data_IF_091875142765
#
_entry.id   IF_091875142765
#
_cell.length_a   1.000
_cell.length_b   1.000
_cell.length_c   1.000
_cell.angle_alpha   90.00
_cell.angle_beta   90.00
_cell.angle_gamma   90.00
#
_symmetry.space_group_name_H-M   'P 1'
#
loop_
_entity.id
_entity.type
_entity.pdbx_description
1 polymer ?
#
# COMPACT_ATOMS: atom_id res chain seq x y z
N UNK A 1 5.82 -27.61 -34.08
CA UNK A 1 5.09 -26.67 -32.95
C UNK A 1 3.87 -26.89 -33.63
N UNK A 2 2.60 -27.67 -32.58
CA UNK A 2 1.01 -27.44 -33.10
C UNK A 2 0.26 -26.45 -31.90
N UNK A 3 -0.29 -26.39 -32.86
CA UNK A 3 -1.83 -25.34 -32.33
C UNK A 3 -2.86 -25.28 -31.99
N UNK A 4 -3.13 -24.61 -30.32
CA UNK A 4 -4.45 -25.42 -30.01
C UNK A 4 -5.43 -24.43 -30.07
N UNK A 5 -6.78 -24.47 -30.16
CA UNK A 5 -7.44 -23.23 -29.99
C UNK A 5 -8.12 -23.57 -28.76
N UNK A 6 -8.15 -22.13 -27.63
CA UNK A 6 -8.35 -22.08 -26.69
C UNK A 6 -9.70 -21.21 -26.53
N UNK A 7 -10.63 -21.39 -25.31
CA UNK A 7 -11.14 -20.02 -24.80
C UNK A 7 -11.40 -19.65 -23.67
N UNK A 8 -10.95 -18.55 -23.60
CA UNK A 8 -10.48 -17.79 -22.26
C UNK A 8 -11.18 -16.91 -21.97
N UNK A 9 -11.93 -17.15 -20.56
CA UNK A 9 -12.69 -16.29 -19.76
C UNK A 9 -12.44 -15.23 -20.01
N UNK A 10 -12.95 -14.16 -20.38
CA UNK A 10 -13.07 -12.74 -20.48
C UNK A 10 -12.50 -11.96 -19.55
N UNK A 11 -12.70 -12.42 -17.90
CA UNK A 11 -12.77 -12.11 -16.52
C UNK A 11 -10.82 -12.59 -16.35
N UNK A 12 -10.20 -13.15 -17.44
CA UNK A 12 -9.15 -13.62 -17.52
C UNK A 12 -7.83 -12.42 -18.11
N UNK A 13 -8.67 -11.89 -18.92
CA UNK A 13 -7.81 -10.64 -20.06
C UNK A 13 -8.61 -9.59 -19.34
N UNK A 14 -7.50 -9.22 -18.42
CA UNK A 14 -8.02 -7.50 -17.89
C UNK A 14 -6.63 -6.94 -18.54
N UNK A 15 -7.13 -5.06 -19.59
CA UNK A 15 -6.21 -4.53 -19.71
C UNK A 15 -5.86 -4.45 -20.80
N UNK A 16 -5.13 -3.98 -21.35
CA UNK A 16 -4.16 -4.44 -22.81
C UNK A 16 -2.95 -5.88 -23.22
N UNK A 17 -3.95 -6.63 -22.21
CA UNK A 17 -2.63 -7.61 -22.62
C UNK A 17 -3.46 -8.56 -23.34
N UNK A 18 -2.54 -9.41 -24.25
CA UNK A 18 -3.28 -9.96 -25.10
C UNK A 18 -3.61 -11.45 -24.67
N UNK A 19 -4.90 -12.32 -25.22
CA UNK A 19 -5.85 -13.23 -24.33
C UNK A 19 -4.49 -14.40 -24.62
N UNK A 20 -3.55 -14.61 -25.48
CA UNK A 20 -3.18 -15.49 -25.86
C UNK A 20 -1.92 -15.64 -25.40
N UNK A 21 -1.29 -14.86 -24.38
CA UNK A 21 -0.48 -13.88 -23.67
C UNK A 21 -0.68 -14.31 -22.12
N UNK A 22 -1.89 -14.28 -21.72
CA UNK A 22 -2.45 -14.63 -20.52
C UNK A 22 -2.53 -16.21 -20.27
N UNK A 23 -3.81 -16.48 -21.20
CA UNK A 23 -3.79 -18.13 -21.31
C UNK A 23 -2.34 -19.05 -21.54
N UNK A 24 -1.44 -18.60 -22.20
CA UNK A 24 -0.51 -19.33 -22.34
C UNK A 24 0.46 -19.40 -21.19
N UNK A 25 0.72 -18.54 -20.25
CA UNK A 25 1.30 -18.13 -19.19
C UNK A 25 0.70 -18.59 -18.06
N UNK A 26 -0.67 -19.10 -18.14
CA UNK A 26 -1.39 -19.92 -17.19
C UNK A 26 -1.21 -21.23 -17.06
N UNK A 27 -1.59 -21.85 -19.17
CA UNK A 27 -1.48 -23.00 -19.06
C UNK A 27 -0.18 -23.79 -18.56
N UNK A 28 0.95 -22.84 -18.92
CA UNK A 28 2.39 -23.17 -18.48
C UNK A 28 2.80 -23.02 -17.01
N UNK A 29 2.40 -22.18 -16.24
CA UNK A 29 2.42 -22.32 -14.79
C UNK A 29 1.52 -23.75 -14.60
N UNK A 30 0.55 -23.78 -14.89
CA UNK A 30 -0.35 -25.68 -14.19
C UNK A 30 0.59 -26.51 -14.78
N UNK A 31 1.02 -26.48 -15.57
CA UNK A 31 2.07 -27.71 -16.27
C UNK A 31 3.45 -27.77 -15.06
N UNK A 32 3.98 -26.44 -15.02
CA UNK A 32 5.18 -26.62 -14.16
C UNK A 32 4.82 -26.98 -12.94
N UNK A 33 3.87 -26.98 -12.04
CA UNK A 33 2.95 -27.61 -11.31
C UNK A 33 2.22 -29.42 -11.01
N UNK A 34 2.27 -29.40 -12.36
CA UNK A 34 1.84 -31.01 -12.69
C UNK A 34 -0.11 -30.84 -12.00
N UNK A 35 -1.09 -29.12 -11.99
CA UNK A 35 -1.60 -29.18 -11.47
C UNK A 35 -3.23 -29.67 -12.10
N UNK A 36 -3.74 -30.29 -11.78
CA UNK A 36 -4.79 -30.59 -12.54
C UNK A 36 -6.29 -29.95 -11.27
N UNK A 37 -6.89 -28.60 -11.98
CA UNK A 37 -7.64 -28.65 -11.77
C UNK A 37 -9.40 -28.52 -11.58
N UNK A 38 -10.27 -28.69 -10.28
CA UNK A 38 -11.48 -29.45 -10.35
C UNK A 38 -12.38 -28.76 -11.48
N UNK A 39 -13.46 -29.82 -11.71
CA UNK A 39 -13.63 -29.54 -12.87
C UNK A 39 -15.11 -27.48 -12.38
N UNK A 40 -15.04 -27.58 -13.38
CA UNK A 40 -15.73 -26.16 -13.44
C UNK A 40 -16.78 -26.08 -14.17
N UNK A 41 -17.91 -25.29 -13.42
CA UNK A 41 -19.14 -24.72 -14.48
C UNK A 41 -18.61 -23.64 -15.17
N UNK A 42 -19.88 -23.96 -16.86
CA UNK A 42 -19.45 -23.21 -17.86
C UNK A 42 -19.04 -21.66 -17.41
N UNK A 43 -18.86 -20.72 -17.66
CA UNK A 43 -18.76 -18.96 -18.33
C UNK A 43 -19.59 -18.69 -18.93
N UNK A 44 -19.96 -17.67 -18.92
CA UNK A 44 -21.01 -17.30 -20.32
C UNK A 44 -20.06 -16.01 -20.86
N UNK A 45 -18.79 -15.73 -20.96
CA UNK A 45 -18.11 -14.63 -21.57
C UNK A 45 -16.43 -15.44 -22.07
N UNK A 46 -16.72 -16.17 -23.28
CA UNK A 46 -14.59 -16.28 -23.73
C UNK A 46 -14.32 -15.92 -24.77
N UNK A 47 -13.39 -15.63 -25.34
CA UNK A 47 -12.32 -15.03 -26.33
C UNK A 47 -12.10 -16.17 -26.54
N UNK A 48 -12.01 -16.52 -27.99
CA UNK A 48 -11.44 -17.46 -28.37
C UNK A 48 -10.10 -16.90 -29.08
N UNK A 49 -8.60 -17.49 -29.16
CA UNK A 49 -7.59 -17.37 -29.43
C UNK A 49 -6.87 -18.73 -29.74
N UNK A 50 -5.28 -18.75 -30.44
CA UNK A 50 -4.89 -19.80 -30.87
C UNK A 50 -3.49 -19.60 -30.22
N UNK A 51 -3.22 -20.63 -29.54
CA UNK A 51 -1.97 -20.80 -28.41
C UNK A 51 -1.00 -21.84 -29.73
N UNK A 52 0.37 -21.87 -29.66
CA UNK A 52 1.48 -22.65 -29.99
C UNK A 52 2.41 -23.09 -29.06
N UNK A 53 2.23 -24.40 -28.42
CA UNK A 53 3.30 -25.37 -27.85
C UNK A 53 4.22 -26.02 -28.63
N UNK A 54 5.26 -26.58 -27.57
CA UNK A 54 6.47 -27.49 -28.26
C UNK A 54 6.07 -28.74 -28.54
N UNK A 55 6.56 -29.59 -28.75
CA UNK A 55 6.27 -31.12 -29.16
C UNK A 55 6.04 -31.79 -27.59
N UNK A 56 7.07 -30.93 -26.72
CA UNK A 56 7.30 -31.69 -25.37
C UNK A 56 6.06 -31.09 -24.65
N UNK A 57 6.22 -29.68 -24.53
CA UNK A 57 4.80 -29.33 -23.86
C UNK A 57 3.55 -29.81 -23.96
N UNK A 58 2.81 -30.46 -25.53
CA UNK A 58 2.02 -31.06 -25.57
C UNK A 58 2.46 -32.73 -25.12
N UNK A 59 3.47 -32.84 -25.01
CA UNK A 59 3.42 -34.29 -24.02
C UNK A 59 2.90 -34.12 -22.93
N UNK A 60 3.82 -33.53 -22.14
CA UNK A 60 3.59 -32.81 -20.60
C UNK A 60 2.29 -32.76 -20.47
N UNK A 61 1.46 -32.04 -21.04
CA UNK A 61 -0.43 -31.90 -20.93
C UNK A 61 -0.33 -33.11 -20.89
N UNK A 62 -0.49 -34.13 -21.84
CA UNK A 62 -1.38 -35.23 -21.77
C UNK A 62 -0.81 -36.10 -21.00
N UNK A 63 0.47 -36.14 -20.26
CA UNK A 63 1.12 -36.86 -19.07
C UNK A 63 0.05 -36.15 -17.82
N UNK A 64 0.01 -35.04 -17.53
CA UNK A 64 -0.79 -34.24 -16.55
C UNK A 64 -2.65 -34.68 -16.53
N UNK A 65 -2.74 -34.85 -18.17
CA UNK A 65 -4.08 -34.60 -18.22
C UNK A 65 -4.72 -36.36 -18.33
N UNK A 66 -3.66 -36.97 -18.52
CA UNK A 66 -4.02 -38.61 -18.53
C UNK A 66 -4.10 -39.14 -16.89
N UNK A 67 -3.26 -38.26 -16.05
CA UNK A 67 -3.30 -38.66 -14.89
C UNK A 67 -4.48 -38.42 -13.75
N UNK A 68 -5.60 -37.85 -14.64
CA UNK A 68 -6.52 -37.26 -14.19
C UNK A 68 -8.20 -37.71 -14.93
N UNK A 69 -7.16 -39.08 -16.02
CA UNK A 69 -8.38 -39.44 -16.65
C UNK A 69 -9.62 -38.71 -17.71
N UNK A 70 -8.72 -37.15 -18.30
CA UNK A 70 -9.22 -36.32 -19.23
C UNK A 70 -8.74 -36.18 -20.19
N UNK A 71 -9.17 -35.29 -21.58
CA UNK A 71 -8.47 -35.07 -22.49
C UNK A 71 -7.36 -33.46 -22.08
N UNK A 72 -6.46 -33.33 -22.88
CA UNK A 72 -5.63 -32.70 -23.27
C UNK A 72 -6.36 -30.76 -22.73
N UNK A 73 -7.62 -30.65 -24.11
CA UNK A 73 -8.44 -29.56 -24.12
C UNK A 73 -9.22 -29.37 -23.36
N UNK A 74 -9.83 -30.56 -22.17
CA UNK A 74 -10.59 -30.31 -20.77
C UNK A 74 -9.87 -29.42 -19.66
N UNK A 75 -8.42 -30.51 -19.98
CA UNK A 75 -7.70 -29.69 -18.82
C UNK A 75 -7.02 -28.13 -19.39
N UNK A 76 -6.80 -27.75 -20.54
CA UNK A 76 -6.62 -26.83 -20.70
C UNK A 76 -7.55 -25.93 -20.19
N UNK A 77 -9.03 -26.02 -20.74
CA UNK A 77 -9.92 -25.76 -20.02
C UNK A 77 -10.55 -25.15 -18.43
N UNK A 78 -10.28 -26.74 -17.88
CA UNK A 78 -10.62 -26.50 -16.40
C UNK A 78 -8.93 -25.33 -15.74
N UNK A 79 -8.03 -25.17 -16.29
CA UNK A 79 -6.73 -24.28 -16.46
C UNK A 79 -6.95 -22.90 -16.17
N UNK A 80 -8.13 -22.92 -17.52
CA UNK A 80 -8.25 -21.04 -17.56
C UNK A 80 -9.17 -21.06 -16.97
N UNK A 81 -10.68 -21.83 -16.76
CA UNK A 81 -11.60 -21.68 -15.76
C UNK A 81 -11.42 -21.48 -14.24
N UNK A 82 -10.67 -22.07 -13.73
CA UNK A 82 -9.92 -21.71 -12.47
C UNK A 82 -9.11 -20.94 -11.99
N UNK A 83 -8.46 -20.47 -13.21
CA UNK A 83 -7.63 -18.75 -13.47
C UNK A 83 -8.64 -17.78 -12.97
N UNK A 84 -9.85 -17.88 -13.92
CA UNK A 84 -10.85 -16.99 -14.55
C UNK A 84 -11.80 -16.72 -12.56
N UNK A 85 -11.97 -18.33 -12.27
CA UNK A 85 -12.39 -18.24 -10.95
C UNK A 85 -11.80 -17.58 -9.55
N UNK A 86 -10.62 -17.69 -10.08
CA UNK A 86 -9.33 -16.43 -9.07
C UNK A 86 -9.87 -15.16 -9.01
N UNK A 87 -9.31 -14.66 -10.49
CA UNK A 87 -9.92 -13.69 -10.50
C UNK A 87 -11.20 -12.76 -10.16
N UNK A 88 -11.97 -13.58 -10.61
CA UNK A 88 -13.26 -13.42 -10.20
C UNK A 88 -13.69 -13.80 -8.27
N UNK A 89 -13.17 -14.83 -7.14
CA UNK A 89 -13.29 -14.76 -6.53
C UNK A 89 -12.12 -13.62 -5.46
N UNK A 90 -11.69 -12.82 -6.44
CA UNK A 90 -10.35 -11.60 -6.22
C UNK A 90 -11.39 -10.38 -6.79
N UNK A 91 -12.11 -10.25 -7.30
CA UNK A 91 -12.96 -9.17 -7.87
C UNK A 91 -14.10 -8.97 -6.66
N UNK A 92 -14.60 -9.61 -6.19
CA UNK A 92 -15.87 -9.21 -4.99
C UNK A 92 -15.02 -8.72 -3.80
N UNK A 93 -14.53 -7.31 -3.92
CA UNK A 93 -14.46 -6.49 -2.80
C UNK A 93 -15.55 -5.70 -2.82
N UNK A 94 -16.39 -5.78 -1.68
CA UNK A 94 -17.43 -4.95 -1.17
C UNK A 94 -16.63 -4.06 0.25
N UNK A 95 -16.96 -3.38 -0.08
CA UNK A 95 -16.45 -1.84 0.89
C UNK A 95 -17.05 -2.21 1.80
N UNK A 96 -16.53 -1.85 3.20
CA UNK A 96 -17.26 -1.86 4.67
C UNK A 96 -18.33 -0.95 4.61
N UNK A 97 -19.69 -1.58 5.09
CA UNK A 97 -21.12 -0.62 5.01
C UNK A 97 -21.60 0.77 5.49
N UNK A 98 -20.38 0.95 6.72
CA UNK A 98 -20.05 2.33 7.10
C UNK A 98 -19.52 3.32 6.25
N UNK A 99 -19.15 2.39 4.87
CA UNK A 99 -18.24 3.78 4.56
C UNK A 99 -19.66 4.31 3.40
N UNK A 100 -19.09 5.84 3.29
CA UNK A 100 -19.69 6.52 2.41
C UNK A 100 -19.60 6.00 0.82
N UNK A 101 -20.51 6.27 -0.14
CA UNK A 101 -20.11 5.50 -1.71
C UNK A 101 -19.01 6.49 -1.99
N UNK A 102 -18.30 7.55 -2.05
CA UNK A 102 -17.21 7.76 -2.49
C UNK A 102 -16.02 7.35 -1.61
N UNK A 103 -15.83 6.77 -0.17
CA UNK A 103 -15.05 6.20 0.30
C UNK A 103 -15.04 4.38 -0.01
N UNK A 104 -16.55 4.17 -0.49
CA UNK A 104 -16.52 2.74 -0.67
C UNK A 104 -15.57 2.62 -2.22
N UNK A 105 -15.91 3.73 -2.87
CA UNK A 105 -15.30 3.55 -4.70
C UNK A 105 -13.65 3.48 -4.39
N UNK A 106 -13.43 4.23 -3.48
CA UNK A 106 -11.97 4.73 -3.45
C UNK A 106 -10.83 3.35 -3.34
N UNK A 107 -11.38 2.57 -1.82
CA UNK A 107 -11.16 1.33 -0.70
C UNK A 107 -11.29 0.67 -2.03
N UNK A 108 -12.60 0.16 -2.59
CA UNK A 108 -12.30 -0.93 -3.86
C UNK A 108 -11.49 -0.93 -4.85
N UNK A 109 -11.35 0.84 -5.49
CA UNK A 109 -9.97 0.65 -6.28
C UNK A 109 -8.80 0.08 -5.96
N UNK A 110 -8.49 0.59 -4.47
CA UNK A 110 -7.10 0.63 -3.98
C UNK A 110 -6.62 -1.19 -3.58
N UNK A 111 -7.95 -1.50 -2.94
CA UNK A 111 -8.00 -3.12 -2.41
C UNK A 111 -7.79 -3.92 -3.75
N UNK A 112 -8.47 -3.54 -5.24
CA UNK A 112 -8.44 -4.40 -5.99
C UNK A 112 -7.15 -4.29 -6.93
N UNK A 113 -5.89 -2.96 -6.54
CA UNK A 113 -5.32 -2.69 -7.04
C UNK A 113 -3.60 -3.54 -5.94
N UNK A 114 -4.14 -3.59 -4.98
CA UNK A 114 -3.33 -4.07 -3.94
C UNK A 114 -3.41 -5.46 -3.80
N UNK A 115 -4.27 -5.89 -3.96
CA UNK A 115 -4.61 -7.63 -4.32
C UNK A 115 -4.13 -7.92 -5.60
N UNK A 116 -3.96 -7.51 -6.66
CA UNK A 116 -3.09 -8.19 -8.30
C UNK A 116 -1.70 -6.79 -8.03
N UNK A 117 -0.91 -6.88 -7.25
CA UNK A 117 0.16 -5.82 -7.47
C UNK A 117 0.41 -5.07 -8.40
N UNK A 118 -0.86 -4.13 -8.37
CA UNK A 118 -1.06 -3.49 -9.92
C UNK A 118 -0.90 -1.54 -8.79
N UNK A 119 -0.43 -0.66 -9.80
CA UNK A 119 -0.56 0.92 -8.90
C UNK A 119 -2.02 0.92 -9.61
N UNK A 120 -2.56 1.83 -8.03
CA UNK A 120 -3.64 2.87 -8.39
C UNK A 120 -3.50 3.94 -8.21
N UNK A 121 -3.99 4.98 -8.92
CA UNK A 121 -4.01 6.09 -9.32
C UNK A 121 -5.67 6.34 -8.97
N UNK A 122 -5.82 7.33 -7.92
CA UNK A 122 -7.24 7.76 -7.31
C UNK A 122 -6.99 9.15 -6.55
N UNK A 123 -8.14 9.99 -7.61
CA UNK A 123 -7.83 11.64 -6.72
C UNK A 123 -9.45 11.23 -6.35
N UNK A 124 -9.63 11.81 -5.37
CA UNK A 124 -10.79 12.25 -4.36
C UNK A 124 -10.47 13.59 -3.70
N UNK A 125 -11.66 14.44 -3.62
CA UNK A 125 -12.02 15.39 -2.87
C UNK A 125 -11.52 15.78 -1.54
N UNK A 126 -11.46 17.18 -1.04
CA UNK A 126 -11.53 17.41 0.14
C UNK A 126 -12.91 17.06 0.64
N UNK A 127 -12.49 16.78 2.29
CA UNK A 127 -14.12 15.91 2.94
C UNK A 127 -14.34 14.67 2.56
N UNK A 128 -13.67 14.02 1.48
CA UNK A 128 -14.61 12.79 1.67
C UNK A 128 -14.05 11.54 2.12
N UNK A 129 -12.93 11.59 3.08
CA UNK A 129 -12.25 10.64 4.55
C UNK A 129 -11.95 9.77 3.42
N UNK A 130 -10.82 10.24 2.35
CA UNK A 130 -9.79 9.64 2.05
C UNK A 130 -8.89 8.79 2.74
N UNK A 131 -8.14 9.64 3.88
CA UNK A 131 -7.48 8.62 4.96
C UNK A 131 -8.24 7.81 5.14
N UNK A 132 -9.33 7.76 5.71
CA UNK A 132 -10.16 6.01 5.99
C UNK A 132 -10.11 4.93 5.35
N UNK A 133 -10.54 5.50 4.37
CA UNK A 133 -10.98 4.37 2.94
C UNK A 133 -9.26 3.87 2.93
N UNK A 134 -8.32 4.59 2.68
CA UNK A 134 -6.62 4.20 2.45
C UNK A 134 -6.15 3.24 4.35
N UNK A 135 -6.82 3.70 5.06
CA UNK A 135 -6.51 2.56 6.24
C UNK A 135 -7.10 1.46 6.08
N UNK A 136 -8.50 1.21 5.44
CA UNK A 136 -9.02 0.22 5.58
C UNK A 136 -8.50 -0.80 4.60
N UNK A 137 -8.16 0.16 3.68
CA UNK A 137 -8.08 -0.69 2.36
C UNK A 137 -6.57 -1.49 3.00
N UNK A 138 -5.40 -0.68 3.35
CA UNK A 138 -4.29 -1.07 4.38
C UNK A 138 -4.40 -2.63 5.04
N UNK A 139 -5.81 -2.51 6.00
CA UNK A 139 -6.16 -3.05 7.27
C UNK A 139 -6.49 -4.48 6.44
N UNK A 140 -7.18 -4.29 5.38
CA UNK A 140 -7.67 -5.80 4.31
C UNK A 140 -6.78 -6.22 4.03
N UNK A 141 -5.56 -5.25 3.27
CA UNK A 141 -4.30 -6.01 2.94
C UNK A 141 -3.75 -7.11 3.66
N UNK A 142 -3.39 -6.19 4.87
CA UNK A 142 -2.51 -7.00 6.03
C UNK A 142 -3.52 -8.31 6.31
N UNK A 143 -4.83 -8.14 6.76
CA UNK A 143 -5.65 -8.71 7.37
C UNK A 143 -5.77 -10.34 6.53
N UNK A 144 -5.87 -9.64 5.05
CA UNK A 144 -5.66 -11.21 4.17
C UNK A 144 -4.42 -11.54 3.58
N UNK A 145 -3.61 -11.29 4.16
CA UNK A 145 -2.34 -11.49 3.42
C UNK A 145 -1.65 -11.01 2.47
N UNK A 146 -3.08 -10.00 1.69
CA UNK A 146 -2.00 -9.43 0.68
C UNK A 146 -0.71 -8.39 0.70
N UNK A 147 -0.34 -8.41 1.72
CA UNK A 147 0.65 -7.34 2.33
C UNK A 147 0.97 -8.10 3.13
N UNK A 148 2.81 -8.06 3.58
CA UNK A 148 3.10 -8.34 4.53
C UNK A 148 3.39 -6.73 5.59
N UNK A 149 3.55 -5.82 5.02
CA UNK A 149 3.58 -4.27 5.39
C UNK A 149 2.76 -3.55 4.12
N UNK A 150 2.51 -2.55 5.28
CA UNK A 150 1.94 -1.61 4.26
C UNK A 150 2.48 0.32 4.87
N UNK A 151 2.81 0.99 3.80
CA UNK A 151 3.58 2.02 4.08
C UNK A 151 2.69 3.06 3.55
N UNK A 152 2.41 4.24 4.57
CA UNK A 152 1.87 5.40 3.85
C UNK A 152 2.10 6.29 4.03
N UNK A 153 3.04 7.03 3.19
CA UNK A 153 3.79 7.93 3.05
C UNK A 153 2.74 9.73 2.56
N UNK A 154 3.11 10.42 3.59
CA UNK A 154 2.75 11.76 3.71
C UNK A 154 3.67 12.76 3.37
N UNK A 155 3.34 13.26 3.03
CA UNK A 155 3.69 15.15 2.62
C UNK A 155 4.50 16.27 3.97
N UNK A 156 3.93 15.99 5.04
CA UNK A 156 4.45 16.85 6.13
C UNK A 156 3.42 15.87 7.52
N UNK A 157 4.28 16.68 8.64
CA UNK A 157 4.23 15.61 10.04
C UNK A 157 2.74 16.19 10.65
N UNK A 158 2.26 17.40 9.86
CA UNK A 158 0.97 17.43 10.24
C UNK A 158 -0.01 16.25 9.40
N UNK A 159 0.16 16.12 7.99
CA UNK A 159 -0.86 14.69 7.47
C UNK A 159 -0.28 13.40 8.45
N UNK A 160 1.21 13.13 8.81
CA UNK A 160 0.81 12.61 9.89
C UNK A 160 0.69 12.25 10.63
N UNK A 161 0.23 13.08 11.69
CA UNK A 161 -0.77 13.62 13.07
C UNK A 161 -1.76 13.68 12.54
N UNK A 162 -2.51 14.00 11.63
CA UNK A 162 -3.50 13.42 10.93
C UNK A 162 -4.08 11.99 10.72
N UNK A 163 -3.15 11.17 9.84
CA UNK A 163 -3.31 9.78 9.69
C UNK A 163 -3.30 8.91 10.78
N UNK A 164 -2.45 9.44 11.75
CA UNK A 164 -2.29 9.09 13.24
C UNK A 164 -3.73 8.61 13.79
N UNK A 165 -4.21 9.95 14.27
CA UNK A 165 -5.40 10.06 14.15
C UNK A 165 -6.53 9.15 14.02
N UNK A 166 -7.02 9.37 12.37
CA UNK A 166 -7.75 8.62 11.97
C UNK A 166 -7.47 7.12 12.43
N UNK A 167 -5.87 6.62 12.23
CA UNK A 167 -6.05 5.29 12.41
C UNK A 167 -5.89 4.76 13.86
N UNK A 168 -5.78 5.60 14.82
CA UNK A 168 -6.42 5.44 16.11
C UNK A 168 -7.56 5.51 16.50
N UNK A 169 -8.69 6.54 15.92
CA UNK A 169 -10.00 6.05 15.85
C UNK A 169 -10.75 5.32 14.98
N UNK A 170 -9.94 4.36 14.04
CA UNK A 170 -10.52 3.46 13.01
C UNK A 170 -9.98 1.87 13.88
N UNK A 171 -9.06 2.15 14.88
CA UNK A 171 -8.46 0.96 16.13
C UNK A 171 -7.23 0.16 15.52
N UNK A 172 -6.60 0.72 14.08
CA UNK A 172 -5.97 0.11 13.53
C UNK A 172 -4.19 -0.12 14.11
N UNK A 173 -4.19 -1.28 14.22
CA UNK A 173 -3.36 -1.86 15.08
C UNK A 173 -1.72 -1.78 14.28
N UNK A 174 -0.45 -1.92 15.05
CA UNK A 174 0.28 -2.66 15.05
C UNK A 174 0.89 -1.04 14.04
N UNK A 175 0.30 0.00 14.06
CA UNK A 175 0.73 1.69 13.51
C UNK A 175 2.24 1.89 14.15
N UNK A 176 3.27 2.18 13.43
CA UNK A 176 4.74 2.57 13.70
C UNK A 176 4.43 4.32 12.85
N UNK A 177 5.27 4.78 13.20
CA UNK A 177 5.79 5.85 12.98
C UNK A 177 7.35 6.13 12.36
N UNK A 178 7.51 6.91 11.43
CA UNK A 178 8.84 6.95 10.77
C UNK A 178 8.88 8.53 10.58
N UNK A 179 9.73 9.09 11.12
CA UNK A 179 10.02 11.04 10.80
C UNK A 179 11.41 10.63 9.97
N UNK A 180 11.44 12.01 9.61
CA UNK A 180 12.87 12.21 8.91
C UNK A 180 13.51 13.27 9.77
N UNK A 181 15.07 13.18 10.12
CA UNK A 181 15.93 14.32 10.32
C UNK A 181 15.56 15.69 10.44
N UNK A 182 14.80 16.04 8.91
CA UNK A 182 14.62 17.32 8.72
C UNK A 182 13.23 17.85 9.71
N UNK A 183 12.59 16.57 10.64
CA UNK A 183 11.84 17.21 11.31
C UNK A 183 12.09 17.75 12.83
N UNK A 184 13.28 17.34 13.18
CA UNK A 184 13.71 17.52 14.25
C UNK A 184 15.36 18.95 14.47
N UNK A 185 15.25 19.77 15.37
CA UNK A 185 15.90 20.51 15.48
C UNK A 185 17.51 20.30 16.80
N UNK A 186 18.34 20.67 16.26
CA UNK A 186 19.55 20.57 16.79
C UNK A 186 19.62 20.76 17.94
N UNK A 187 19.86 20.52 19.17
CA UNK A 187 19.97 21.21 20.38
C UNK A 187 20.97 21.89 20.66
N UNK A 188 22.12 21.72 20.37
CA UNK A 188 23.30 22.78 19.87
C UNK A 188 22.90 23.88 19.17
N UNK A 189 22.63 24.09 17.83
CA UNK A 189 22.30 24.79 17.22
C UNK A 189 21.35 26.03 17.64
N UNK A 190 20.50 24.89 18.16
CA UNK A 190 19.13 26.00 18.69
C UNK A 190 19.34 27.10 19.79
N UNK A 191 20.47 26.50 20.71
CA UNK A 191 20.67 27.37 21.88
C UNK A 191 21.56 28.47 21.74
N UNK A 192 22.47 28.00 20.46
CA UNK A 192 23.54 29.18 19.89
C UNK A 192 22.67 30.25 19.36
N UNK A 193 21.09 29.92 18.62
CA UNK A 193 20.59 30.83 18.06
C UNK A 193 19.61 31.39 19.13
N UNK A 194 19.74 31.43 20.02
CA UNK A 194 18.80 31.79 21.28
C UNK A 194 19.00 32.97 21.32
N UNK A 195 20.21 33.50 21.16
CA UNK A 195 20.82 35.21 21.41
C UNK A 195 19.96 35.91 20.61
N UNK A 196 19.67 35.76 18.87
CA UNK A 196 18.98 36.16 18.05
C UNK A 196 17.76 36.41 18.16
N UNK A 197 17.38 35.47 18.77
CA UNK A 197 15.57 35.54 19.16
C UNK A 197 15.21 37.03 20.21
N UNK A 198 14.22 36.77 20.29
CA UNK A 198 13.26 38.21 21.30
C UNK A 198 12.93 37.35 22.49
N UNK A 199 13.51 38.35 23.48
CA UNK A 199 14.02 37.79 24.91
C UNK A 199 12.83 36.94 25.23
N UNK A 200 11.71 37.04 25.26
CA UNK A 200 10.53 36.45 25.44
C UNK A 200 10.44 34.77 24.91
N UNK A 201 10.85 35.14 24.02
CA UNK A 201 10.92 33.20 22.46
C UNK A 201 12.10 32.45 22.93
N UNK A 202 13.40 33.62 23.25
CA UNK A 202 14.31 32.53 23.60
C UNK A 202 13.99 31.84 24.74
N UNK A 203 13.74 32.52 25.93
CA UNK A 203 13.26 32.63 27.23
C UNK A 203 12.51 31.14 27.10
N UNK A 204 11.22 31.28 26.57
CA UNK A 204 10.54 29.83 26.12
C UNK A 204 10.72 28.51 25.48
N UNK A 205 12.02 28.46 24.69
CA UNK A 205 12.89 27.90 24.21
C UNK A 205 13.83 27.11 25.15
N UNK A 206 14.61 28.06 25.60
CA UNK A 206 15.46 27.71 27.28
C UNK A 206 14.49 27.10 27.80
N UNK A 207 13.44 27.42 28.46
CA UNK A 207 13.18 26.35 29.49
C UNK A 207 12.41 25.25 28.78
N UNK A 208 11.91 25.26 27.28
CA UNK A 208 11.64 23.79 26.67
C UNK A 208 12.93 23.24 26.69
N UNK A 209 13.72 23.51 26.13
CA UNK A 209 15.16 22.67 26.28
C UNK A 209 15.54 21.74 27.57
N UNK A 210 15.62 22.78 28.48
CA UNK A 210 16.21 22.36 29.96
C UNK A 210 15.30 21.20 30.79
N UNK A 211 13.62 21.15 30.15
CA UNK A 211 12.89 20.16 30.21
C UNK A 211 12.78 18.75 29.32
N UNK A 212 13.77 18.72 28.46
CA UNK A 212 14.16 18.04 27.22
C UNK A 212 13.15 17.83 26.07
N UNK A 213 12.88 18.79 25.94
CA UNK A 213 12.12 19.48 24.63
C UNK A 213 11.13 18.32 24.39
N UNK A 214 10.23 18.48 25.15
CA UNK A 214 8.90 17.60 25.58
C UNK A 214 7.76 18.02 24.15
N UNK A 215 6.72 17.09 24.00
CA UNK A 215 5.80 17.78 22.94
C UNK A 215 5.08 18.93 23.34
N UNK A 216 4.88 20.08 22.75
CA UNK A 216 3.56 21.26 23.38
C UNK A 216 2.96 21.22 22.40
N UNK A 217 2.86 20.85 20.90
CA UNK A 217 2.07 21.04 20.11
C UNK A 217 1.13 19.91 19.72
N UNK A 218 -0.37 20.08 19.54
CA UNK A 218 -1.46 19.04 19.19
C UNK A 218 -0.43 17.83 18.43
N UNK A 219 0.29 18.58 17.24
CA UNK A 219 1.06 17.44 16.05
C UNK A 219 1.91 16.56 16.97
N UNK A 220 2.80 17.04 17.89
CA UNK A 220 3.82 16.53 18.34
C UNK A 220 3.36 15.83 19.26
N UNK A 221 2.44 15.66 20.42
CA UNK A 221 1.90 15.38 20.87
C UNK A 221 0.51 13.99 20.63
N UNK A 222 0.02 14.32 19.41
CA UNK A 222 -0.11 13.06 18.91
C UNK A 222 0.96 11.95 18.53
N UNK A 223 1.63 12.30 17.94
CA UNK A 223 2.81 11.42 17.40
C UNK A 223 3.30 10.57 18.42
N UNK A 224 3.49 11.58 19.48
CA UNK A 224 3.99 10.97 21.24
C UNK A 224 3.49 9.83 21.33
N UNK A 225 2.25 9.81 21.25
CA UNK A 225 2.02 8.28 21.31
C UNK A 225 2.22 7.15 20.98
N UNK A 226 3.28 7.01 19.23
CA UNK A 226 3.27 6.39 19.05
C UNK A 226 4.94 6.01 18.03
N UNK A 227 5.92 6.96 18.76
CA UNK A 227 6.87 7.05 18.76
C UNK A 227 7.81 7.96 19.67
N UNK A 228 9.00 7.67 20.22
CA UNK A 228 9.62 8.81 21.27
C UNK A 228 10.00 9.91 20.07
N UNK A 229 8.98 11.48 20.10
CA UNK A 229 9.47 12.24 20.15
C UNK A 229 9.96 13.50 20.79
N UNK A 230 10.43 14.15 20.70
CA UNK A 230 11.51 15.15 21.23
C UNK A 230 11.91 15.96 19.98
N UNK A 231 12.47 17.45 20.80
CA UNK A 231 12.92 18.36 19.78
C UNK A 231 12.93 18.44 18.16
N UNK A 232 11.00 18.92 18.31
CA UNK A 232 10.42 18.54 16.84
C UNK A 232 10.33 20.16 16.21
N UNK A 233 10.89 20.39 15.22
CA UNK A 233 10.59 21.50 14.84
C UNK A 233 9.02 22.28 14.70
N UNK A 234 8.12 21.62 14.41
CA UNK A 234 7.06 22.30 14.73
C UNK A 234 6.86 22.47 16.20
N UNK A 235 7.44 22.26 17.65
CA UNK A 235 7.31 22.56 18.89
C UNK A 235 8.32 24.02 18.48
N UNK A 236 9.57 23.75 18.19
CA UNK A 236 10.57 25.40 18.41
C UNK A 236 9.87 26.11 17.91
N UNK A 237 9.20 25.83 16.08
CA UNK A 237 8.38 27.16 15.68
C UNK A 237 6.96 27.36 16.71
N UNK A 238 6.53 26.92 17.17
CA UNK A 238 5.03 27.27 17.90
C UNK A 238 5.67 28.11 19.57
N UNK A 239 6.54 27.57 19.99
CA UNK A 239 7.25 28.31 20.86
C UNK A 239 7.88 29.64 20.86
N UNK A 240 8.48 29.57 19.59
CA UNK A 240 9.40 30.82 18.84
C UNK A 240 9.04 31.07 17.27
N UNK A 241 8.01 31.85 16.83
CA UNK A 241 6.90 31.49 15.95
C UNK A 241 8.56 32.83 14.49
N UNK A 242 8.98 33.08 15.44
CA UNK A 242 10.28 34.00 14.81
C UNK A 242 11.48 33.17 14.17
N UNK A 243 11.24 31.70 14.74
CA UNK A 243 12.46 30.32 13.66
C UNK A 243 11.33 30.11 12.47
N UNK A 244 11.67 30.92 11.71
CA UNK A 244 11.47 30.91 10.23
C UNK A 244 11.86 30.62 9.17
N UNK A 245 11.98 30.21 7.91
CA UNK A 245 12.88 30.10 6.68
C UNK A 245 14.16 29.75 7.32
N UNK A 246 15.43 30.46 6.90
CA UNK A 246 16.57 30.07 6.39
C UNK A 246 16.83 29.78 8.16
N UNK A 247 16.49 30.26 9.23
CA UNK A 247 16.92 30.04 10.49
C UNK A 247 16.52 28.60 10.81
N UNK A 248 15.22 28.72 10.18
CA UNK A 248 14.63 27.23 10.97
C UNK A 248 15.94 26.21 10.47
N UNK A 249 15.76 26.35 8.62
CA UNK A 249 16.59 25.25 7.83
C UNK A 249 18.16 24.98 8.89
N UNK A 250 19.05 25.93 8.93
CA UNK A 250 20.00 26.01 9.50
C UNK A 250 19.81 25.18 11.24
N UNK A 251 18.87 25.20 11.42
CA UNK A 251 18.61 24.39 12.87
C UNK A 251 18.57 23.08 12.79
N UNK A 252 17.72 22.30 11.33
CA UNK A 252 17.34 21.01 11.62
C UNK A 252 18.31 20.27 11.38
N UNK A 253 18.29 19.09 11.71
CA UNK A 253 19.31 17.81 11.78
C UNK A 253 20.03 17.66 10.29
N UNK A 254 20.95 17.93 10.10
CA UNK A 254 21.19 17.01 9.03
C UNK A 254 21.15 15.38 8.91
N UNK A 255 20.82 15.12 7.84
CA UNK A 255 21.17 13.56 7.57
C UNK A 255 22.81 12.85 8.05
N UNK A 256 23.35 13.31 8.27
CA UNK A 256 24.62 12.73 8.89
C UNK A 256 24.81 13.07 10.05
N UNK A 257 23.77 13.91 11.19
CA UNK A 257 23.98 14.27 12.48
C UNK A 257 23.13 13.34 13.30
N UNK A 258 22.68 12.17 12.22
CA UNK A 258 21.47 11.59 13.17
C UNK A 258 21.68 10.68 14.73
N UNK A 259 21.65 11.12 16.01
CA UNK A 259 21.61 11.02 17.22
C UNK A 259 21.34 9.50 17.63
N UNK A 260 20.98 8.59 16.81
CA UNK A 260 20.76 7.50 16.91
C UNK A 260 21.24 6.34 17.58
N UNK A 261 21.26 6.87 18.94
CA UNK A 261 21.83 5.96 19.49
C UNK A 261 20.64 5.90 20.69
#
# INVERSE_FOLDING_TARGET
MKSVRVHVPVDLVGGDVSPRRVAKNEILRALSERRVPPPVDALDEVVSTVIYFSREQLAAMRDVAASAGIGVREWIERVLWDAASRVERRGDVSAPDWMRPEQARLYVALVKALRNGRIALAQAGTGTGKTRALLAAAEDALDRGHARRVVIAVPSVHLLAHVAREATAMGVRGLRLMLGSMQFVSEVHLREALSELPREEADRLHHWLDEGARPVSDVARTLARFARVRYLAVDATQLAPSLRGALLDALLLDAEDDPSD
#
